data_IF_591435910798
#
_entry.id   IF_591435910798
#
_cell.length_a   1.000
_cell.length_b   1.000
_cell.length_c   1.000
_cell.angle_alpha   90.00
_cell.angle_beta   90.00
_cell.angle_gamma   90.00
#
_symmetry.space_group_name_H-M   'P 1'
#
loop_
_entity.id
_entity.type
_entity.pdbx_description
1 polymer ?
#
# COMPACT_ATOMS: atom_id res chain seq x y z
N UNK A 1 23.24 5.93 12.58
CA UNK A 1 21.85 6.15 12.41
C UNK A 1 21.40 4.90 12.16
N UNK A 2 19.74 4.81 12.14
CA UNK A 2 18.62 3.97 12.13
C UNK A 2 18.10 4.33 10.88
N UNK A 3 18.08 3.74 9.62
CA UNK A 3 17.01 3.99 8.86
C UNK A 3 16.06 2.93 8.18
N UNK A 4 14.90 3.30 8.08
CA UNK A 4 13.93 2.32 8.14
C UNK A 4 13.17 3.19 6.10
N UNK A 5 12.90 1.65 6.13
CA UNK A 5 11.51 1.83 4.66
C UNK A 5 10.11 1.27 5.50
N UNK A 6 9.43 2.51 5.61
CA UNK A 6 7.90 2.34 6.13
C UNK A 6 7.19 2.28 4.98
N UNK A 7 6.95 2.59 3.10
CA UNK A 7 6.52 2.61 2.17
C UNK A 7 6.91 1.96 0.97
N UNK A 8 6.32 0.69 0.87
CA UNK A 8 7.21 -0.20 0.05
C UNK A 8 5.90 -1.19 -0.19
N UNK A 9 6.24 -1.43 -1.59
CA UNK A 9 5.19 -2.25 -2.45
C UNK A 9 5.92 -4.12 -3.26
N UNK A 10 5.44 -4.70 -2.75
CA UNK A 10 5.90 -5.96 -3.22
C UNK A 10 4.41 -6.51 -4.45
N UNK A 11 5.45 -7.45 -5.16
CA UNK A 11 4.66 -8.04 -6.03
C UNK A 11 2.62 -8.30 -6.34
N UNK A 12 2.39 -8.27 -4.91
CA UNK A 12 0.96 -8.11 -4.83
C UNK A 12 0.73 -7.25 -5.21
N UNK A 13 1.22 -5.90 -5.60
CA UNK A 13 0.48 -5.00 -6.41
C UNK A 13 0.87 -4.71 -7.45
N UNK A 14 0.21 -4.29 -7.96
CA UNK A 14 -0.17 -3.74 -9.58
C UNK A 14 1.49 -2.97 -10.32
N UNK A 15 1.70 -2.23 -9.17
CA UNK A 15 2.67 -1.43 -9.65
C UNK A 15 4.21 -1.72 -9.25
N UNK A 16 4.33 -3.14 -8.65
CA UNK A 16 5.25 -3.93 -7.95
C UNK A 16 5.79 -5.09 -8.67
N UNK A 17 7.17 -5.20 -8.88
CA UNK A 17 7.51 -6.70 -9.79
C UNK A 17 8.46 -7.74 -8.18
N UNK A 18 8.59 -7.16 -7.50
CA UNK A 18 9.89 -8.08 -6.45
C UNK A 18 8.51 -8.83 -5.18
N UNK A 19 9.21 -9.97 -4.87
CA UNK A 19 8.43 -10.81 -3.86
C UNK A 19 8.57 -9.97 -2.56
N UNK A 20 7.66 -10.20 -1.75
CA UNK A 20 8.22 -9.84 -0.06
C UNK A 20 9.56 -10.31 0.46
N UNK A 21 9.94 -11.43 -0.08
CA UNK A 21 10.97 -12.09 -0.11
C UNK A 21 12.32 -11.52 -0.33
N UNK A 22 12.16 -11.14 -1.56
CA UNK A 22 13.56 -10.52 -2.16
C UNK A 22 13.69 -8.92 -1.58
N UNK A 23 12.69 -8.21 -1.37
CA UNK A 23 12.68 -7.07 -0.75
C UNK A 23 13.17 -7.20 1.16
N UNK A 24 12.90 -8.33 1.60
CA UNK A 24 13.37 -8.40 2.68
C UNK A 24 14.58 -8.78 2.69
N UNK A 25 15.52 -9.64 1.61
CA UNK A 25 16.83 -9.53 1.25
C UNK A 25 17.55 -8.50 1.36
N UNK A 26 17.00 -7.52 0.30
CA UNK A 26 17.70 -6.18 0.01
C UNK A 26 17.67 -5.47 1.05
N UNK A 27 16.82 -5.56 2.17
CA UNK A 27 16.91 -4.02 2.96
C UNK A 27 17.38 -4.94 4.05
N UNK A 28 17.68 -6.17 4.22
CA UNK A 28 18.86 -6.55 5.26
C UNK A 28 20.28 -6.58 4.66
N UNK A 29 20.46 -6.97 3.50
CA UNK A 29 21.81 -6.61 3.10
C UNK A 29 22.40 -5.16 2.93
N UNK A 30 21.17 -4.51 2.56
CA UNK A 30 21.38 -2.77 2.81
C UNK A 30 21.58 -2.36 4.44
N UNK A 31 21.41 -3.44 5.40
CA UNK A 31 21.81 -3.07 6.95
C UNK A 31 20.55 -1.78 7.04
N UNK A 32 18.97 -2.12 6.48
CA UNK A 32 17.66 -0.96 7.41
C UNK A 32 17.78 -1.55 8.29
N UNK A 33 17.23 -0.86 9.58
CA UNK A 33 16.65 -1.32 10.58
C UNK A 33 15.13 -1.78 10.72
N UNK A 34 14.17 -0.97 9.86
CA UNK A 34 12.88 -1.65 9.50
C UNK A 34 12.71 -1.77 8.14
N UNK A 35 11.93 -2.37 7.71
CA UNK A 35 11.18 -2.19 6.29
C UNK A 35 9.50 -2.62 6.93
N UNK A 36 8.62 -1.90 5.78
CA UNK A 36 7.32 -1.88 5.86
C UNK A 36 7.05 -2.80 4.77
N UNK A 37 6.51 -3.61 4.12
CA UNK A 37 5.36 -3.88 3.07
C UNK A 37 4.20 -3.88 3.44
N UNK A 38 4.00 -2.43 2.08
CA UNK A 38 2.44 -1.54 2.39
C UNK A 38 1.83 -1.70 1.31
N UNK A 39 1.58 -3.22 0.65
CA UNK A 39 1.21 -3.19 -0.91
C UNK A 39 -0.40 -2.01 -1.02
N UNK A 40 -0.49 -1.61 -2.02
CA UNK A 40 -2.14 -1.10 -2.66
C UNK A 40 -2.95 -1.74 -2.48
N UNK A 41 -3.75 -1.39 -1.60
CA UNK A 41 -5.56 -1.63 -1.27
C UNK A 41 -6.67 -0.32 -1.57
N UNK A 42 -6.85 -0.08 -2.90
CA UNK A 42 -7.98 1.23 -3.36
C UNK A 42 -9.30 0.88 -2.49
N UNK A 43 -9.24 1.77 -1.66
CA UNK A 43 -10.74 1.63 -0.39
C UNK A 43 -12.42 1.27 -1.86
N UNK A 44 -12.38 2.37 -2.78
CA UNK A 44 -13.14 2.04 -3.84
C UNK A 44 -13.22 0.84 -4.39
N UNK A 45 -12.48 0.56 -5.07
CA UNK A 45 -11.98 -0.71 -5.82
C UNK A 45 -12.66 -2.19 -5.00
N UNK A 46 -12.35 -2.18 -3.67
CA UNK A 46 -12.87 -3.64 -3.19
C UNK A 46 -14.23 -3.76 -3.53
N UNK A 47 -15.03 -3.10 -3.95
CA UNK A 47 -16.65 -3.56 -4.09
C UNK A 47 -16.57 -4.39 -5.85
N UNK A 48 -15.28 -3.84 -6.76
CA UNK A 48 -15.63 -4.56 -7.55
C UNK A 48 -14.44 -6.12 -7.66
N UNK A 49 -13.69 -6.09 -6.42
CA UNK A 49 -13.14 -7.79 -6.43
C UNK A 49 -12.50 -7.78 -7.82
N UNK A 50 -12.38 -8.96 -7.90
CA UNK A 50 -12.00 -9.59 -9.85
C UNK A 50 -12.38 -8.73 -10.88
N UNK A 51 -12.83 -7.95 -11.09
CA UNK A 51 -13.47 -6.90 -11.81
C UNK A 51 -12.61 -5.56 -11.44
N UNK A 52 -12.04 -5.41 -10.74
CA UNK A 52 -10.58 -4.38 -10.59
C UNK A 52 -9.85 -4.33 -11.09
N UNK A 53 -9.21 -3.27 -12.13
CA UNK A 53 -8.00 -3.61 -13.05
C UNK A 53 -6.86 -3.19 -12.06
N UNK A 54 -6.65 -2.99 -10.79
CA UNK A 54 -5.90 -3.30 -9.46
C UNK A 54 -5.63 -4.86 -9.16
N UNK A 55 -6.84 -5.33 -9.33
CA UNK A 55 -6.94 -7.09 -8.98
C UNK A 55 -7.61 -7.46 -7.64
N UNK A 56 -8.13 -8.13 -7.64
CA UNK A 56 -8.80 -8.61 -6.29
C UNK A 56 -8.02 -8.21 -5.06
N UNK A 57 -8.42 -6.96 -4.54
CA UNK A 57 -7.84 -6.44 -2.91
C UNK A 57 -7.97 -7.74 -1.98
N UNK A 58 -9.43 -8.21 -1.92
CA UNK A 58 -9.83 -9.35 -0.94
C UNK A 58 -9.04 -10.63 -0.91
N UNK A 59 -8.02 -10.89 -2.25
CA UNK A 59 -6.89 -11.93 -2.30
C UNK A 59 -5.43 -11.52 -2.06
N UNK A 60 -5.35 -10.12 -2.55
CA UNK A 60 -4.04 -9.94 -2.66
C UNK A 60 -3.41 -8.91 -1.73
N UNK A 61 -4.25 -8.70 0.02
CA UNK A 61 -3.92 -7.86 1.25
C UNK A 61 -3.58 -9.19 1.92
N UNK A 62 -4.32 -10.17 2.12
CA UNK A 62 -4.33 -11.41 2.90
C UNK A 62 -3.18 -11.76 2.32
N UNK A 63 -2.42 -12.24 1.43
CA UNK A 63 -1.85 -12.67 0.99
C UNK A 63 -0.50 -12.19 1.54
N UNK A 64 -0.21 -10.80 0.93
CA UNK A 64 0.89 -10.33 1.65
C UNK A 64 1.23 -9.66 2.94
N UNK A 65 -0.11 -9.74 3.55
CA UNK A 65 0.17 -9.63 4.73
C UNK A 65 0.90 -11.12 5.46
N UNK A 66 0.36 -12.40 4.83
CA UNK A 66 0.61 -13.31 5.39
C UNK A 66 2.00 -13.80 4.65
N UNK A 67 2.73 -13.20 3.81
CA UNK A 67 3.62 -13.81 3.57
C UNK A 67 4.66 -12.75 4.39
N UNK A 68 4.39 -11.35 4.73
CA UNK A 68 5.00 -10.54 5.49
C UNK A 68 4.88 -11.19 6.52
N UNK A 69 3.95 -12.03 7.38
CA UNK A 69 4.43 -12.37 8.96
C UNK A 69 5.17 -13.68 9.03
N UNK A 70 5.39 -14.23 7.87
CA UNK A 70 5.86 -15.77 7.93
C UNK A 70 7.76 -14.93 7.91
N UNK A 71 8.02 -13.86 6.90
CA UNK A 71 9.27 -12.94 6.84
C UNK A 71 9.83 -12.15 7.84
N UNK A 72 8.60 -11.91 9.16
CA UNK A 72 8.70 -11.28 10.26
C UNK A 72 9.27 -11.79 11.63
N UNK A 73 9.02 -13.35 11.21
CA UNK A 73 9.80 -14.54 12.50
C UNK A 73 11.16 -14.81 11.80
N UNK A 74 11.33 -15.04 10.50
CA UNK A 74 12.70 -15.46 9.87
C UNK A 74 14.03 -14.71 10.00
N UNK A 75 13.28 -13.19 10.15
CA UNK A 75 14.00 -12.38 10.04
C UNK A 75 14.54 -11.81 11.28
N UNK A 76 13.82 -11.94 12.21
CA UNK A 76 13.89 -11.71 13.59
C UNK A 76 14.96 -11.50 14.15
N UNK A 77 15.65 -10.40 14.87
CA UNK A 77 16.72 -9.85 15.40
C UNK A 77 17.71 -9.65 14.12
N UNK A 78 17.81 -9.75 12.74
CA UNK A 78 18.29 -8.98 11.74
C UNK A 78 17.88 -7.97 11.19
N UNK A 79 16.44 -7.70 11.40
CA UNK A 79 16.24 -6.54 10.82
C UNK A 79 14.17 -6.60 11.11
N UNK A 80 14.00 -5.46 11.86
CA UNK A 80 12.42 -5.49 12.00
C UNK A 80 10.89 -5.54 10.71
N UNK A 81 10.71 -6.45 10.34
CA UNK A 81 9.81 -6.48 8.97
C UNK A 81 8.21 -6.32 9.87
N UNK A 82 7.58 -5.24 9.05
CA UNK A 82 6.48 -4.66 9.32
C UNK A 82 5.34 -4.92 8.26
N UNK A 83 4.50 -5.71 8.70
CA UNK A 83 3.02 -5.90 8.06
C UNK A 83 2.12 -4.66 7.90
N UNK A 84 2.34 -4.30 6.71
CA UNK A 84 1.72 -3.11 6.07
C UNK A 84 0.20 -2.87 5.02
N UNK A 85 -0.09 -1.83 4.70
CA UNK A 85 -1.03 -1.55 3.88
C UNK A 85 -0.78 -0.08 3.40
N UNK A 86 -0.97 0.12 1.88
CA UNK A 86 -1.40 1.58 1.37
C UNK A 86 -3.11 1.57 1.16
N UNK A 87 -3.49 2.29 1.87
CA UNK A 87 -5.05 2.43 1.95
C UNK A 87 -5.77 3.76 0.88
N UNK A 88 -5.79 3.40 -0.51
CA UNK A 88 -6.14 4.60 -0.83
C UNK A 88 -7.50 5.41 -1.17
N UNK A 89 -7.37 5.90 -1.05
CA UNK A 89 -9.10 6.94 -0.77
C UNK A 89 -10.04 6.84 0.58
N UNK A 90 -9.38 6.26 1.72
CA UNK A 90 -10.53 6.16 2.34
C UNK A 90 -11.22 6.52 3.04
N UNK A 91 -11.04 8.12 2.77
CA UNK A 91 -12.09 9.00 2.97
C UNK A 91 -13.26 9.22 1.64
N UNK A 92 -13.06 8.31 0.97
CA UNK A 92 -13.98 7.92 -0.50
C UNK A 92 -15.08 7.15 -0.13
N UNK A 93 -15.12 5.84 0.84
CA UNK A 93 -15.95 4.83 0.99
C UNK A 93 -15.56 4.33 2.76
N UNK A 94 -16.44 5.09 3.80
CA UNK A 94 -16.04 4.27 4.56
C UNK A 94 -16.11 2.77 4.65
N UNK A 95 -17.55 2.33 4.40
CA UNK A 95 -17.57 1.08 4.44
C UNK A 95 -16.72 0.05 3.84
N UNK A 96 -16.14 0.52 2.59
CA UNK A 96 -15.07 -0.03 1.86
C UNK A 96 -13.29 -0.03 2.72
N UNK A 97 -12.83 1.34 3.27
CA UNK A 97 -11.98 1.33 4.24
C UNK A 97 -12.46 0.18 5.52
N UNK A 98 -13.43 0.40 5.95
CA UNK A 98 -13.86 -0.93 7.01
C UNK A 98 -13.14 -2.35 6.68
N UNK A 99 -13.75 -2.64 5.92
CA UNK A 99 -13.46 -4.21 5.11
C UNK A 99 -12.02 -4.11 4.96
N UNK A 100 -11.25 -3.20 4.05
CA UNK A 100 -10.12 -3.21 3.81
C UNK A 100 -9.09 -3.88 5.01
N UNK A 101 -9.64 -3.03 6.55
CA UNK A 101 -8.52 -3.34 7.86
C UNK A 101 -9.08 -4.51 8.18
N UNK A 102 -10.05 -5.35 7.46
CA UNK A 102 -10.52 -6.61 8.05
C UNK A 102 -9.64 -7.67 7.47
N UNK A 103 -8.51 -6.93 5.99
CA UNK A 103 -8.09 -8.03 5.53
C UNK A 103 -6.67 -8.78 6.04
N UNK A 104 -6.40 -8.11 6.96
CA UNK A 104 -5.03 -8.47 7.98
C UNK A 104 -4.98 -7.88 9.25
N UNK A 105 -3.85 -8.59 10.07
CA UNK A 105 -3.48 -7.62 11.24
C UNK A 105 -2.43 -6.64 10.49
N UNK A 106 -2.47 -5.19 10.81
CA UNK A 106 -1.43 -4.17 10.40
C UNK A 106 -0.80 -3.88 11.43
N UNK A 107 0.76 -3.67 11.31
CA UNK A 107 1.61 -2.93 12.15
C UNK A 107 1.77 -1.36 11.26
N UNK A 108 1.29 -1.03 10.35
CA UNK A 108 1.01 0.07 9.97
C UNK A 108 0.49 0.27 8.71
N UNK A 109 -0.38 1.37 8.88
CA UNK A 109 -1.38 1.60 7.83
C UNK A 109 -1.10 3.28 7.13
N UNK A 110 -0.94 2.90 6.05
CA UNK A 110 -0.65 4.43 5.05
C UNK A 110 -1.83 4.80 4.48
N UNK A 111 -2.32 5.92 4.98
CA UNK A 111 -4.11 6.43 4.24
C UNK A 111 -3.06 7.42 3.00
N UNK A 112 -3.46 7.28 1.58
CA UNK A 112 -2.95 7.96 0.58
C UNK A 112 -4.42 8.35 -0.23
N UNK A 113 -4.09 9.20 -0.97
CA UNK A 113 -4.81 10.17 -1.78
C UNK A 113 -4.36 10.06 -3.12
N UNK A 114 -4.89 9.43 -4.13
CA UNK A 114 -4.29 8.79 -5.29
C UNK A 114 -5.09 9.74 -6.43
N UNK A 115 -6.52 9.96 -6.46
CA UNK A 115 -7.26 10.93 -6.72
C UNK A 115 -8.28 11.37 -6.56
N UNK A 116 -8.70 12.40 -6.74
CA UNK A 116 -10.20 13.28 -6.30
C UNK A 116 -11.32 12.61 -6.63
N UNK A 117 -12.43 12.12 -5.53
CA UNK A 117 -13.61 12.14 -6.09
C UNK A 117 -14.13 12.26 -7.48
N UNK A 118 -14.53 11.29 -8.30
CA UNK A 118 -15.00 11.35 -10.16
C UNK A 118 -13.81 11.96 -10.66
N UNK A 119 -12.03 12.25 -10.28
CA UNK A 119 -11.32 12.61 -11.13
C UNK A 119 -10.44 11.45 -11.58
N UNK A 120 -9.45 11.52 -12.44
CA UNK A 120 -8.38 10.14 -12.59
C UNK A 120 -7.33 10.65 -11.50
N UNK A 121 -6.61 9.44 -11.35
CA UNK A 121 -5.65 8.96 -10.70
C UNK A 121 -4.67 10.64 -11.17
N UNK A 122 -3.67 11.12 -9.72
CA UNK A 122 -2.99 12.22 -10.29
C UNK A 122 -2.10 11.57 -11.12
N UNK A 123 -1.93 10.54 -11.35
CA UNK A 123 -0.14 10.14 -12.22
C UNK A 123 -0.86 9.93 -13.59
N UNK A 124 -2.17 10.42 -14.03
CA UNK A 124 -2.30 10.12 -15.05
C UNK A 124 -3.21 11.50 -15.35
N UNK A 125 -2.90 12.67 -14.70
CA UNK A 125 -3.04 13.79 -14.62
C UNK A 125 -1.85 14.60 -15.46
N UNK A 126 -2.81 15.62 -16.13
CA UNK A 126 -1.51 16.37 -16.96
C UNK A 126 -1.59 18.13 -16.02
N UNK A 127 -0.61 17.82 -14.91
CA UNK A 127 -0.97 19.22 -14.44
C UNK A 127 -0.35 21.00 -14.90
N UNK A 128 -0.01 20.82 -16.28
CA UNK A 128 0.25 22.30 -16.78
C UNK A 128 -0.95 22.55 -17.39
N UNK A 129 -2.11 21.67 -17.41
CA UNK A 129 -3.60 21.90 -18.26
C UNK A 129 -4.65 22.28 -16.57
N UNK A 130 -4.07 21.95 -15.43
CA UNK A 130 -5.06 21.75 -14.26
C UNK A 130 -4.47 22.75 -13.47
N UNK A 131 -5.71 24.04 -12.79
CA UNK A 131 -5.60 24.96 -12.13
C UNK A 131 -5.28 24.57 -10.26
N UNK A 132 -3.91 24.48 -10.55
CA UNK A 132 -3.17 24.08 -9.24
C UNK A 132 -4.13 24.63 -7.58
N UNK A 133 -4.95 25.74 -8.03
CA UNK A 133 -5.48 26.37 -6.65
C UNK A 133 -7.03 25.16 -6.67
N UNK A 134 -7.79 24.75 -7.60
CA UNK A 134 -8.67 23.80 -7.69
C UNK A 134 -8.40 22.78 -6.97
N UNK A 135 -7.14 21.95 -7.55
CA UNK A 135 -6.55 20.74 -6.91
C UNK A 135 -6.49 20.90 -5.34
N UNK A 136 -5.37 22.27 -5.35
CA UNK A 136 -4.81 21.87 -3.92
C UNK A 136 -5.92 22.33 -2.68
N UNK A 137 -7.13 23.15 -3.56
CA UNK A 137 -8.39 23.30 -2.64
C UNK A 137 -9.56 22.15 -2.43
N UNK A 138 -9.01 21.25 -2.94
CA UNK A 138 -9.90 19.87 -2.82
C UNK A 138 -8.81 18.87 -1.91
N UNK A 139 -7.94 19.00 -1.66
CA UNK A 139 -7.06 18.19 -0.63
C UNK A 139 -6.63 18.94 0.39
N UNK A 140 -7.39 20.03 0.78
CA UNK A 140 -7.47 20.77 1.88
C UNK A 140 -9.45 20.96 2.83
#
# INVERSE_FOLDING_TARGET
MKICDIHTHSSNSFDAANTVEEMCNSACNKGLFALAITDHCEAPEILLGSESEYGDFSKLIPKSNYETSILQDRYKGKIKILRGIELGEPMHNDECTKKALCFGDFDIIIASVHNLRNRPDFYYMDFKKEDAHIILSLIH
#
